data_IF_794038167050
#
_entry.id   IF_794038167050
#
_cell.length_a   1.000
_cell.length_b   1.000
_cell.length_c   1.000
_cell.angle_alpha   90.00
_cell.angle_beta   90.00
_cell.angle_gamma   90.00
#
_symmetry.space_group_name_H-M   'P 1'
#
loop_
_entity.id
_entity.type
_entity.pdbx_description
1 polymer ?
#
# COMPACT_ATOMS: atom_id res chain seq x y z
N UNK A 1 3.34 -14.06 -1.64
CA UNK A 1 3.11 -12.60 -1.69
C UNK A 1 1.61 -12.28 -1.56
N UNK A 2 1.23 -11.37 -0.95
CA UNK A 2 -0.41 -10.78 -1.43
C UNK A 2 -0.36 -9.54 -1.22
N UNK A 3 -1.31 -8.96 -2.67
CA UNK A 3 -1.41 -7.72 -2.64
C UNK A 3 -3.00 -7.30 -3.34
N UNK A 4 -3.70 -6.87 -2.65
CA UNK A 4 -5.47 -6.98 -2.83
C UNK A 4 -5.58 -8.15 -2.15
N UNK A 5 -4.90 -8.43 -0.41
CA UNK A 5 -5.93 -9.20 -0.22
C UNK A 5 -6.99 -9.15 0.54
N UNK A 6 -7.92 -10.35 0.18
CA UNK A 6 -9.29 -10.17 0.40
C UNK A 6 -9.63 -11.37 1.89
N UNK A 7 -8.97 -11.55 2.77
CA UNK A 7 -8.50 -11.30 3.94
C UNK A 7 -8.90 -10.60 4.88
N UNK A 8 -10.04 -9.82 4.87
CA UNK A 8 -10.69 -9.09 5.63
C UNK A 8 -11.27 -9.28 6.55
N UNK A 9 -11.19 -10.14 7.52
CA UNK A 9 -12.22 -10.71 8.92
C UNK A 9 -11.87 -9.43 9.85
N UNK A 10 -10.85 -9.02 10.56
CA UNK A 10 -11.04 -7.61 11.06
C UNK A 10 -11.10 -8.40 12.20
N UNK A 11 -10.08 -9.70 12.56
CA UNK A 11 -10.51 -10.35 13.76
C UNK A 11 -9.04 -10.93 13.92
N UNK A 12 -9.32 -11.18 15.32
CA UNK A 12 -7.81 -12.01 15.75
C UNK A 12 -6.50 -12.44 14.66
N UNK A 13 -7.67 -12.92 14.14
CA UNK A 13 -7.04 -14.23 13.37
C UNK A 13 -6.01 -13.40 12.11
N UNK A 14 -6.00 -12.25 12.20
CA UNK A 14 -4.97 -11.45 11.27
C UNK A 14 -4.00 -10.86 11.97
N UNK A 15 -3.75 -11.55 12.64
CA UNK A 15 -2.69 -11.87 14.06
C UNK A 15 -2.15 -10.31 14.40
N UNK A 16 -0.87 -10.35 14.87
CA UNK A 16 -0.41 -9.48 15.53
C UNK A 16 1.22 -8.74 15.00
N UNK A 17 1.47 -7.46 14.29
CA UNK A 17 2.66 -7.08 14.17
C UNK A 17 3.09 -5.96 14.91
N UNK A 18 4.23 -5.88 15.35
CA UNK A 18 5.14 -5.03 16.26
C UNK A 18 5.34 -3.96 15.44
N UNK A 19 5.69 -2.60 16.35
CA UNK A 19 6.00 -1.48 15.92
C UNK A 19 7.02 -1.45 15.41
N UNK A 20 8.06 -2.45 16.04
CA UNK A 20 9.48 -2.88 15.47
C UNK A 20 9.48 -3.24 13.77
N UNK A 21 8.13 -4.03 13.46
CA UNK A 21 8.19 -4.66 12.49
C UNK A 21 7.82 -3.67 11.66
N UNK A 22 6.81 -2.68 12.03
CA UNK A 22 6.66 -2.11 10.89
C UNK A 22 7.59 -1.01 10.14
N UNK A 23 8.57 -0.76 11.65
CA UNK A 23 9.63 0.46 11.61
C UNK A 23 10.71 -0.50 10.60
N UNK A 24 10.85 -1.31 10.51
CA UNK A 24 11.40 -1.79 9.58
C UNK A 24 11.26 -1.90 8.12
N UNK A 25 9.74 -2.50 7.96
CA UNK A 25 9.14 -2.39 6.59
C UNK A 25 9.44 -0.95 5.79
N UNK A 26 8.93 0.01 6.39
CA UNK A 26 9.48 1.58 6.46
C UNK A 26 10.43 1.64 6.14
N UNK A 27 11.58 1.77 7.04
CA UNK A 27 12.74 2.51 6.78
C UNK A 27 13.97 1.38 5.10
N UNK A 28 12.84 0.24 5.56
CA UNK A 28 13.72 -0.86 3.96
C UNK A 28 12.73 -0.45 2.48
N UNK A 29 11.93 0.15 2.55
CA UNK A 29 10.93 0.54 1.57
C UNK A 29 11.63 2.30 1.53
N UNK A 30 11.70 2.82 2.20
CA UNK A 30 12.62 4.20 1.73
C UNK A 30 13.61 4.28 1.10
N UNK A 31 14.34 3.35 1.20
CA UNK A 31 15.83 2.93 1.06
C UNK A 31 16.12 1.98 -0.19
N UNK A 32 15.06 1.78 -0.90
CA UNK A 32 15.28 0.52 -1.89
C UNK A 32 14.33 1.24 -3.05
N UNK A 33 15.04 0.86 -4.36
CA UNK A 33 14.18 1.66 -5.32
C UNK A 33 13.22 0.24 -5.88
N UNK A 34 13.08 -1.50 -5.58
CA UNK A 34 12.38 -2.25 -5.96
C UNK A 34 11.29 -1.95 -4.94
N UNK A 35 10.89 -0.94 -4.04
CA UNK A 35 9.64 -0.65 -3.40
C UNK A 35 8.82 0.68 -4.00
N UNK A 36 9.37 0.84 -5.06
CA UNK A 36 9.08 2.43 -5.66
C UNK A 36 7.60 2.34 -6.51
N UNK A 37 6.63 2.72 -6.10
CA UNK A 37 5.37 3.20 -6.86
C UNK A 37 5.04 1.61 -6.22
N UNK A 38 5.01 0.86 -5.20
CA UNK A 38 4.30 -0.10 -4.72
C UNK A 38 3.50 -0.21 -3.37
N UNK A 39 2.07 -0.47 -3.50
CA UNK A 39 1.55 -1.39 -2.76
C UNK A 39 2.11 -2.38 -1.69
N UNK A 40 2.61 -2.56 -0.48
CA UNK A 40 3.04 -3.46 0.40
C UNK A 40 2.04 -3.92 1.19
N UNK A 41 1.47 -5.24 1.15
CA UNK A 41 0.80 -5.63 2.45
C UNK A 41 1.50 -6.34 3.42
N UNK A 42 1.56 -5.97 4.57
CA UNK A 42 2.29 -6.50 5.56
C UNK A 42 1.45 -7.59 6.28
N UNK A 43 1.59 -8.96 6.34
CA UNK A 43 0.40 -9.91 7.12
C UNK A 43 1.53 -10.54 7.63
N UNK A 44 0.81 -10.91 8.77
CA UNK A 44 1.57 -11.84 10.20
C UNK A 44 0.73 -13.38 9.80
N UNK A 45 1.68 -13.87 9.11
CA UNK A 45 1.46 -15.29 9.12
C UNK A 45 3.39 -15.90 9.52
N UNK A 46 3.09 -17.03 9.94
CA UNK A 46 3.80 -18.15 10.40
C UNK A 46 5.26 -18.44 9.85
N UNK A 47 6.18 -18.00 10.13
CA UNK A 47 7.37 -18.66 9.10
C UNK A 47 8.56 -18.17 9.74
N UNK A 48 10.15 -18.49 9.19
CA UNK A 48 11.15 -17.47 9.68
C UNK A 48 11.15 -16.19 9.09
N UNK A 49 11.25 -15.41 9.74
CA UNK A 49 11.67 -13.79 9.22
C UNK A 49 12.57 -13.65 8.23
N UNK A 50 11.96 -12.71 7.39
CA UNK A 50 12.34 -12.53 5.63
C UNK A 50 13.69 -11.39 6.14
N UNK A 51 14.53 -11.55 5.64
CA UNK A 51 16.08 -10.81 6.53
C UNK A 51 16.26 -9.87 5.23
N UNK A 52 15.97 -10.12 4.29
CA UNK A 52 15.46 -8.83 2.83
C UNK A 52 14.53 -8.70 2.29
N UNK A 53 14.00 -7.74 2.23
CA UNK A 53 12.52 -7.84 1.92
C UNK A 53 12.56 -6.85 0.04
N UNK A 54 14.16 -7.14 -0.25
CA UNK A 54 14.19 -6.78 -1.58
C UNK A 54 13.29 -7.61 -3.01
N UNK A 55 13.88 -8.86 -2.37
CA UNK A 55 12.91 -9.96 -3.36
C UNK A 55 11.29 -9.70 -3.30
N UNK A 56 10.53 -9.31 -1.91
CA UNK A 56 9.36 -8.91 -1.76
C UNK A 56 8.53 -7.53 -2.22
N UNK A 57 9.57 -6.98 -2.81
CA UNK A 57 9.12 -5.64 -3.38
C UNK A 57 9.05 -5.47 -5.03
N UNK A 58 10.17 -6.43 -5.33
CA UNK A 58 10.27 -6.59 -6.74
C UNK A 58 9.18 -7.44 -7.17
N UNK A 59 8.32 -8.67 -6.66
CA UNK A 59 7.04 -9.70 -7.04
C UNK A 59 6.27 -8.56 -7.29
N UNK A 60 5.87 -7.28 -6.44
CA UNK A 60 4.94 -6.61 -5.85
C UNK A 60 4.72 -6.07 -7.49
N UNK A 61 2.97 -5.77 -7.64
CA UNK A 61 2.85 -4.78 -9.18
C UNK A 61 3.19 -3.43 -9.04
N UNK A 62 3.40 -2.30 -9.61
CA UNK A 62 3.09 -1.06 -9.35
C UNK A 62 1.77 -0.31 -9.61
N UNK A 63 1.56 0.31 -8.62
CA UNK A 63 0.58 1.40 -8.75
C UNK A 63 0.46 2.14 -9.76
N UNK A 64 -0.82 2.01 -10.05
CA UNK A 64 -0.94 3.19 -11.11
C UNK A 64 -0.89 4.84 -10.95
N UNK A 65 -0.30 5.39 -11.28
CA UNK A 65 0.16 6.60 -11.18
C UNK A 65 -1.15 8.04 -11.06
N UNK A 66 -1.91 7.14 -12.01
CA UNK A 66 -3.32 8.17 -12.30
C UNK A 66 -4.14 7.82 -11.39
N UNK A 67 -4.23 6.90 -10.67
CA UNK A 67 -5.03 6.37 -9.60
C UNK A 67 -4.60 6.53 -8.29
N UNK A 68 -5.46 6.46 -7.20
CA UNK A 68 -5.73 6.95 -5.67
C UNK A 68 -5.24 5.87 -5.41
N UNK A 69 -6.19 4.15 -5.63
CA UNK A 69 -5.90 3.23 -5.06
C UNK A 69 -5.02 2.07 -5.32
N UNK A 70 -4.20 1.60 -4.33
CA UNK A 70 -3.49 0.26 -4.82
C UNK A 70 -3.38 -0.65 -6.05
N UNK A 71 -2.48 -1.31 -6.88
CA UNK A 71 -2.98 -1.83 -7.38
C UNK A 71 -3.62 -3.39 -7.19
N UNK A 72 -4.69 -3.61 -7.44
CA UNK A 72 -5.00 -5.01 -7.52
C UNK A 72 -6.33 -4.80 -6.33
N UNK A 73 -6.22 -3.75 -5.41
CA UNK A 73 -7.11 -2.98 -4.58
C UNK A 73 -8.71 -2.99 -5.18
N UNK A 74 -9.79 -3.76 -4.10
CA UNK A 74 -11.17 -4.01 -4.28
C UNK A 74 -11.72 -2.44 -4.79
N UNK A 75 -12.51 -1.86 -5.22
CA UNK A 75 -13.95 -1.04 -5.75
C UNK A 75 -14.39 -0.95 -4.47
N UNK A 76 -14.45 -0.11 -3.12
CA UNK A 76 -15.17 0.05 -2.03
C UNK A 76 -15.38 1.11 -2.09
N UNK A 77 -14.79 2.02 -2.65
CA UNK A 77 -15.49 3.42 -2.63
C UNK A 77 -14.97 3.98 -3.72
N UNK A 78 -15.68 4.60 -5.04
CA UNK A 78 -15.36 5.00 -6.12
C UNK A 78 -15.09 6.88 -5.61
N UNK A 79 -13.85 6.93 -6.15
CA UNK A 79 -13.89 8.68 -6.14
C UNK A 79 -14.96 9.30 -6.12
N UNK A 80 -15.86 9.36 -7.57
CA UNK A 80 -16.82 10.10 -8.01
C UNK A 80 -18.05 10.30 -6.69
N UNK A 81 -18.04 9.46 -5.73
CA UNK A 81 -19.16 8.81 -4.42
C UNK A 81 -18.30 9.02 -3.52
N UNK A 82 -17.04 9.94 -3.22
CA UNK A 82 -16.56 10.90 -2.10
C UNK A 82 -17.29 11.58 -1.86
N UNK A 83 -16.83 12.20 -0.63
CA UNK A 83 -17.91 13.73 -0.22
C UNK A 83 -17.27 14.64 -0.83
N UNK A 84 -17.90 15.53 -1.45
CA UNK A 84 -17.84 16.97 -2.08
C UNK A 84 -16.40 17.47 -1.44
N UNK A 85 -16.68 18.00 -0.39
CA UNK A 85 -14.94 18.51 0.29
C UNK A 85 -13.52 17.60 -0.29
N UNK A 86 -13.82 16.27 0.00
CA UNK A 86 -12.56 15.40 -0.20
C UNK A 86 -12.39 15.47 -2.21
N UNK A 87 -13.29 15.58 -2.79
CA UNK A 87 -13.58 15.57 -4.03
C UNK A 87 -12.48 17.19 -4.05
N UNK A 88 -13.26 17.73 -3.54
CA UNK A 88 -12.37 19.34 -3.74
C UNK A 88 -11.08 19.56 -3.00
N UNK A 89 -10.48 18.86 -2.27
CA UNK A 89 -9.32 18.63 -1.60
C UNK A 89 -8.44 18.07 -2.54
N UNK A 90 -8.56 17.18 -2.81
CA UNK A 90 -7.82 16.50 -3.76
C UNK A 90 -7.74 16.80 -5.18
N UNK A 91 -8.72 17.60 -5.82
CA UNK A 91 -7.93 18.60 -7.03
C UNK A 91 -7.75 19.82 -6.88
N UNK A 92 -7.48 20.25 -5.50
CA UNK A 92 -5.74 21.38 -5.23
C UNK A 92 -4.94 20.93 -5.96
N UNK A 93 -4.34 19.29 -5.50
CA UNK A 93 -3.02 18.72 -5.08
C UNK A 93 -2.85 17.67 -6.81
N UNK A 94 -4.54 18.32 -7.40
CA UNK A 94 -3.67 17.23 -8.90
C UNK A 94 -3.55 18.73 -10.21
N UNK A 95 -3.56 19.74 -9.14
CA UNK A 95 -3.46 21.13 -10.29
C UNK A 95 -2.23 20.98 -10.07
N UNK A 96 -1.22 20.43 -9.34
CA UNK A 96 -0.14 20.88 -9.05
C UNK A 96 0.95 19.91 -9.53
N UNK A 97 0.91 18.97 -10.11
CA UNK A 97 1.39 17.77 -10.93
C UNK A 97 1.74 18.34 -11.79
N UNK A 98 0.91 18.59 -12.69
CA UNK A 98 1.21 19.13 -14.30
C UNK A 98 2.43 20.15 -14.32
N UNK A 99 2.79 20.92 -13.48
CA UNK A 99 3.64 21.96 -13.09
C UNK A 99 5.36 21.43 -12.78
N UNK A 100 5.55 20.33 -12.72
CA UNK A 100 6.84 20.33 -12.55
C UNK A 100 7.44 19.65 -13.58
#
# INVERSE_FOLDING_TARGET
MLQGDRRHAGTPEDGVISRKQIAQVLVSALSNDAATNKTFELVAERGEAQPDFTPLFMDLQADNPQKNDGVLDLNNMPFSEEPECIINELNLFSIHVKSI
#
